data_IF_054536622184
#
_entry.id   IF_054536622184
#
_cell.length_a   1.000
_cell.length_b   1.000
_cell.length_c   1.000
_cell.angle_alpha   90.00
_cell.angle_beta   90.00
_cell.angle_gamma   90.00
#
_symmetry.space_group_name_H-M   'P 1'
#
loop_
_entity.id
_entity.type
_entity.pdbx_description
1 polymer ?
#
# COMPACT_ATOMS: atom_id res chain seq x y z
N UNK A 1 16.54 14.12 -9.24
CA UNK A 1 15.06 13.60 -9.97
C UNK A 1 15.90 12.58 -11.16
N UNK A 2 15.42 11.75 -11.85
CA UNK A 2 16.01 10.95 -12.92
C UNK A 2 15.79 12.23 -14.89
N UNK A 3 14.31 12.74 -14.23
CA UNK A 3 14.04 13.28 -15.79
C UNK A 3 13.78 14.87 -15.09
N UNK A 4 13.52 15.86 -15.79
CA UNK A 4 13.47 17.31 -15.26
C UNK A 4 12.28 18.09 -16.44
N UNK A 5 11.88 16.72 -17.61
CA UNK A 5 10.81 17.31 -18.29
C UNK A 5 9.18 16.15 -17.94
N UNK A 6 8.56 17.02 -18.27
CA UNK A 6 7.09 16.52 -18.24
C UNK A 6 6.74 16.01 -18.96
N UNK A 7 7.01 14.65 -19.74
CA UNK A 7 6.27 14.40 -20.97
C UNK A 7 4.84 13.07 -21.10
N UNK A 8 4.75 12.75 -22.28
CA UNK A 8 3.21 12.03 -22.20
C UNK A 8 3.40 10.58 -21.03
N UNK A 9 4.74 10.23 -20.79
CA UNK A 9 5.33 8.91 -20.58
C UNK A 9 4.61 9.13 -19.04
N UNK A 10 5.24 10.13 -18.64
CA UNK A 10 5.16 10.40 -16.79
C UNK A 10 3.30 10.41 -16.75
N UNK A 11 3.36 11.44 -17.55
CA UNK A 11 1.59 11.68 -17.19
C UNK A 11 0.54 10.32 -17.34
N UNK A 12 0.85 10.09 -18.79
CA UNK A 12 0.14 8.54 -19.00
C UNK A 12 0.52 7.47 -17.70
N UNK A 13 1.63 7.27 -17.33
CA UNK A 13 1.81 6.60 -16.27
C UNK A 13 1.23 6.56 -15.04
N UNK A 14 1.46 7.80 -14.58
CA UNK A 14 0.73 8.79 -13.53
C UNK A 14 -0.95 8.30 -12.82
N UNK A 15 -1.51 8.79 -14.71
CA UNK A 15 -2.80 8.80 -14.67
C UNK A 15 -3.28 7.34 -14.68
N UNK A 16 -2.64 6.05 -15.21
CA UNK A 16 -2.74 4.83 -15.01
C UNK A 16 -2.79 4.09 -13.26
N UNK A 17 -1.84 4.51 -12.45
CA UNK A 17 -2.39 4.12 -10.92
C UNK A 17 -2.40 4.94 -10.31
N UNK A 18 -2.97 6.35 -10.86
CA UNK A 18 -3.90 7.06 -9.93
C UNK A 18 -5.33 6.49 -10.19
N UNK A 19 -5.92 6.44 -11.20
CA UNK A 19 -7.08 5.86 -11.75
C UNK A 19 -7.57 4.61 -12.18
N UNK A 20 -6.67 3.84 -12.93
CA UNK A 20 -7.51 2.79 -13.49
C UNK A 20 -7.15 1.47 -12.71
N UNK A 21 -5.62 1.61 -12.01
CA UNK A 21 -5.02 0.72 -11.42
C UNK A 21 -5.78 0.76 -10.01
N UNK A 22 -6.21 1.45 -9.36
CA UNK A 22 -7.02 2.22 -8.40
C UNK A 22 -8.14 1.09 -8.45
N UNK A 23 -9.05 1.45 -9.79
CA UNK A 23 -10.38 1.35 -10.21
C UNK A 23 -9.75 -0.69 -9.98
N UNK A 24 -8.79 -0.88 -10.52
CA UNK A 24 -8.69 -2.79 -11.04
C UNK A 24 -8.67 -2.93 -9.09
N UNK A 25 -7.62 -2.59 -8.31
CA UNK A 25 -7.40 -2.66 -7.24
C UNK A 25 -8.93 -2.94 -6.26
N UNK A 26 -9.88 -1.85 -6.26
CA UNK A 26 -10.78 -2.32 -5.29
C UNK A 26 -11.82 -2.57 -6.25
N UNK A 27 -12.20 -2.36 -7.28
CA UNK A 27 -13.13 -2.78 -8.35
C UNK A 27 -13.18 -4.65 -8.15
N UNK A 28 -12.09 -5.05 -8.45
CA UNK A 28 -11.65 -6.85 -7.98
C UNK A 28 -12.13 -7.25 -6.92
N UNK A 29 -11.41 -6.29 -5.62
CA UNK A 29 -11.54 -6.85 -4.71
C UNK A 29 -13.50 -6.63 -4.15
N UNK A 30 -13.91 -5.60 -4.36
CA UNK A 30 -15.42 -5.87 -3.57
C UNK A 30 -16.20 -6.63 -4.42
N UNK A 31 -15.74 -7.01 -5.68
CA UNK A 31 -16.69 -8.38 -6.47
C UNK A 31 -16.08 -9.51 -5.70
N UNK A 32 -15.11 -10.20 -5.43
CA UNK A 32 -14.44 -10.98 -5.18
C UNK A 32 -14.80 -11.11 -3.55
N UNK A 33 -14.89 -9.99 -2.59
CA UNK A 33 -14.72 -9.74 -0.83
C UNK A 33 -16.76 -9.79 -0.85
N UNK A 34 -17.55 -9.88 -2.15
CA UNK A 34 -19.19 -9.56 -1.53
C UNK A 34 -19.36 -10.29 -0.40
N UNK A 35 -18.99 -11.56 -0.48
CA UNK A 35 -19.70 -12.17 0.44
C UNK A 35 -19.09 -12.05 2.45
N UNK A 36 -18.12 -11.62 1.98
CA UNK A 36 -17.27 -11.17 3.59
C UNK A 36 -17.97 -9.97 4.00
N UNK A 37 -17.72 -8.97 2.74
CA UNK A 37 -18.21 -7.91 3.13
C UNK A 37 -19.90 -7.30 3.65
N UNK A 38 -21.07 -8.29 3.04
CA UNK A 38 -22.14 -8.51 3.38
C UNK A 38 -22.15 -8.69 5.14
N UNK A 39 -20.98 -9.58 5.86
CA UNK A 39 -21.69 -9.86 7.34
C UNK A 39 -20.28 -8.93 7.79
N UNK A 40 -19.60 -7.89 7.10
CA UNK A 40 -18.77 -6.93 7.99
C UNK A 40 -19.23 -6.09 8.55
N UNK A 41 -19.63 -5.42 9.77
CA UNK A 41 -20.42 -4.28 10.48
C UNK A 41 -20.09 -2.89 9.85
N UNK A 42 -18.38 -2.89 9.92
CA UNK A 42 -18.20 -1.74 9.20
C UNK A 42 -18.09 -1.30 7.24
N UNK A 43 -18.52 -1.91 6.74
CA UNK A 43 -18.92 -1.97 5.76
C UNK A 43 -19.85 -1.25 5.22
N UNK A 44 -20.43 -0.38 4.66
CA UNK A 44 -21.70 0.26 4.51
C UNK A 44 -21.35 1.99 4.50
N UNK A 45 -20.17 2.03 5.26
CA UNK A 45 -19.92 3.51 5.54
C UNK A 45 -19.11 4.13 4.96
N UNK A 46 -17.36 5.31 5.45
CA UNK A 46 -16.96 5.87 5.11
C UNK A 46 -15.97 4.86 4.47
N UNK A 47 -15.49 3.49 5.01
CA UNK A 47 -14.53 2.50 5.10
C UNK A 47 -14.99 1.64 4.19
N UNK A 48 -15.78 1.98 2.92
CA UNK A 48 -16.29 0.97 1.91
C UNK A 48 -17.45 0.72 1.39
N UNK A 49 -18.24 0.93 0.17
CA UNK A 49 -19.60 0.41 0.17
C UNK A 49 -19.70 -1.43 -0.20
N UNK A 50 -20.90 -1.68 0.25
CA UNK A 50 -20.87 -3.40 -0.50
C UNK A 50 -21.23 -2.75 -1.87
N UNK A 51 -20.84 -3.73 -2.58
CA UNK A 51 -21.21 -3.89 -4.21
C UNK A 51 -21.72 -4.60 -4.42
N UNK A 52 -23.37 -3.96 -4.94
CA UNK A 52 -24.57 -4.40 -5.17
C UNK A 52 -24.07 -5.95 -6.24
N UNK A 53 -24.49 -6.65 -6.39
CA UNK A 53 -24.32 -7.83 -7.32
C UNK A 53 -24.68 -7.56 -8.95
N UNK A 54 -25.50 -6.89 -8.79
CA UNK A 54 -26.07 -6.35 -10.17
C UNK A 54 -24.85 -5.77 -10.93
N UNK A 55 -23.69 -5.04 -10.18
CA UNK A 55 -22.56 -4.40 -10.66
C UNK A 55 -21.19 -5.04 -10.64
N UNK A 56 -21.72 -5.90 -10.24
CA UNK A 56 -20.20 -7.11 -10.58
C UNK A 56 -19.83 -7.23 -11.75
N UNK A 57 -20.65 -7.60 -13.15
CA UNK A 57 -20.09 -7.54 -14.29
C UNK A 57 -20.03 -5.97 -15.04
N UNK A 58 -20.74 -5.09 -14.69
CA UNK A 58 -20.69 -3.66 -15.33
C UNK A 58 -18.75 -3.26 -14.24
N UNK A 59 -18.64 -3.77 -13.30
CA UNK A 59 -17.03 -3.29 -12.45
C UNK A 59 -16.25 -3.89 -13.24
N UNK A 60 -16.19 -5.54 -13.66
CA UNK A 60 -15.19 -5.98 -13.61
C UNK A 60 -14.72 -5.45 -15.74
N UNK A 61 -16.03 -5.35 -16.55
CA UNK A 61 -16.04 -4.83 -17.95
C UNK A 61 -15.35 -3.16 -17.75
N UNK A 62 -15.95 -2.23 -16.76
CA UNK A 62 -15.18 -1.00 -16.59
C UNK A 62 -13.34 -1.51 -16.09
N UNK A 63 -13.47 -2.41 -15.25
CA UNK A 63 -12.03 -2.46 -15.08
C UNK A 63 -11.06 -2.52 -15.90
N UNK A 64 -11.33 -3.79 -16.80
CA UNK A 64 -11.14 -4.11 -18.08
C UNK A 64 -10.86 -3.18 -19.29
N UNK A 65 -11.79 -2.03 -19.63
CA UNK A 65 -12.23 -1.12 -21.01
C UNK A 65 -11.01 0.06 -20.11
N UNK A 66 -10.67 0.53 -19.46
CA UNK A 66 -10.05 1.55 -18.67
C UNK A 66 -8.35 1.48 -18.73
N UNK A 67 -8.30 -0.25 -17.96
CA UNK A 67 -7.10 -0.59 -17.95
C UNK A 67 -6.29 -0.89 -18.51
N UNK A 68 -6.80 -1.80 -19.95
CA UNK A 68 -6.25 -2.68 -21.12
C UNK A 68 -5.48 -1.53 -22.21
N UNK A 69 -6.18 -0.08 -22.52
CA UNK A 69 -5.66 0.83 -23.15
C UNK A 69 -4.09 1.38 -22.45
N UNK A 70 -4.03 1.48 -21.31
CA UNK A 70 -2.96 2.39 -20.51
C UNK A 70 -2.21 0.86 -20.21
N UNK A 71 -2.21 -0.32 -20.36
CA UNK A 71 -1.44 -1.72 -20.09
C UNK A 71 -0.49 -1.49 -21.69
N UNK A 72 -0.97 -1.41 -22.53
CA UNK A 72 -1.13 -1.63 -23.81
C UNK A 72 -0.05 -0.49 -24.23
N UNK A 73 -0.54 0.84 -23.70
CA UNK A 73 0.51 2.02 -23.95
C UNK A 73 1.55 2.01 -23.26
N UNK A 74 1.70 1.37 -21.82
CA UNK A 74 3.02 1.31 -21.10
C UNK A 74 3.90 -0.01 -21.44
N UNK A 75 3.42 -0.90 -22.24
CA UNK A 75 4.22 -2.17 -23.05
C UNK A 75 4.89 -1.92 -23.85
N UNK A 76 3.93 -0.71 -24.87
CA UNK A 76 4.66 0.06 -26.29
C UNK A 76 6.12 0.79 -25.71
N UNK A 77 5.84 1.51 -24.69
CA UNK A 77 7.38 2.75 -24.48
C UNK A 77 8.23 2.31 -22.95
N UNK A 78 7.61 0.99 -22.41
CA UNK A 78 8.56 0.26 -21.96
C UNK A 78 9.30 -0.08 -22.26
N UNK A 79 10.12 -1.03 -21.52
CA UNK A 79 11.57 -1.78 -21.36
C UNK A 79 11.53 -3.13 -20.54
N UNK A 80 12.22 -4.08 -20.62
CA UNK A 80 12.36 -5.39 -20.46
C UNK A 80 11.91 -5.82 -18.42
N UNK A 81 12.20 -4.28 -17.90
CA UNK A 81 12.46 -4.52 -16.96
C UNK A 81 11.28 -3.79 -16.30
N UNK A 82 10.47 -2.47 -16.64
CA UNK A 82 9.44 -2.17 -16.42
C UNK A 82 8.48 -3.28 -17.08
N UNK A 83 8.41 -3.96 -17.51
CA UNK A 83 7.34 -5.06 -18.26
C UNK A 83 7.14 -6.29 -17.08
N UNK A 84 8.22 -6.58 -16.14
CA UNK A 84 8.17 -7.38 -15.28
C UNK A 84 7.62 -6.58 -14.02
N UNK A 85 8.15 -5.25 -13.83
CA UNK A 85 7.44 -4.81 -12.61
C UNK A 85 5.84 -4.08 -12.95
N UNK A 86 5.78 -4.19 -14.27
CA UNK A 86 4.00 -4.21 -14.64
C UNK A 86 3.56 -5.13 -14.26
N UNK A 87 4.05 -6.86 -14.58
CA UNK A 87 3.71 -7.85 -14.30
C UNK A 87 3.49 -7.77 -13.12
N UNK A 88 4.09 -7.73 -12.18
CA UNK A 88 4.03 -8.05 -10.92
C UNK A 88 3.32 -6.98 -10.03
N UNK A 89 2.84 -6.36 -10.23
CA UNK A 89 2.07 -4.88 -9.82
C UNK A 89 0.76 -5.67 -10.09
N UNK A 90 0.46 -5.78 -11.56
CA UNK A 90 -0.84 -6.39 -12.20
C UNK A 90 -1.34 -7.58 -11.21
N UNK A 91 -0.17 -8.52 -11.05
CA UNK A 91 -0.56 -10.01 -10.37
C UNK A 91 -0.98 -9.47 -9.15
N UNK A 92 -0.06 -8.93 -8.37
CA UNK A 92 -0.81 -8.56 -6.74
C UNK A 92 -1.89 -8.21 -7.06
N UNK A 93 -2.46 -7.36 -7.66
CA UNK A 93 -3.69 -7.04 -7.97
C UNK A 93 -4.89 -7.79 -8.25
N UNK A 94 -4.34 -8.62 -8.94
CA UNK A 94 -5.73 -9.94 -9.41
C UNK A 94 -5.69 -10.99 -8.15
N UNK A 95 -4.33 -11.30 -8.05
CA UNK A 95 -3.99 -12.40 -6.62
C UNK A 95 -4.33 -12.44 -5.48
N UNK A 96 -3.85 -10.87 -4.81
CA UNK A 96 -4.90 -10.09 -3.51
C UNK A 96 -6.54 -10.81 -3.41
N UNK A 97 -7.21 -11.03 -4.35
CA UNK A 97 -8.42 -11.02 -3.87
C UNK A 97 -9.14 -11.88 -4.71
N UNK A 98 -8.54 -12.54 -6.29
CA UNK A 98 -9.12 -13.20 -7.22
C UNK A 98 -9.04 -15.06 -6.16
N UNK A 99 -10.54 -15.32 -6.86
CA UNK A 99 -10.60 -17.30 -6.65
C UNK A 99 -9.49 -18.43 -7.12
N UNK A 100 -8.90 -18.92 -6.17
CA UNK A 100 -7.97 -19.16 -6.44
C UNK A 100 -6.28 -19.25 -5.83
N UNK A 101 -6.02 -17.61 -5.83
CA UNK A 101 -4.91 -17.14 -4.99
C UNK A 101 -5.37 -16.47 -3.47
N UNK A 102 -6.21 -15.38 -3.27
CA UNK A 102 -6.84 -14.86 -2.28
C UNK A 102 -5.42 -14.71 -1.51
N UNK A 103 -4.21 -14.07 -1.88
CA UNK A 103 -3.83 -13.50 -1.19
C UNK A 103 -3.68 -13.06 0.61
N UNK A 104 -4.54 -12.25 0.51
CA UNK A 104 -5.17 -11.64 1.66
C UNK A 104 -5.75 -12.62 2.30
N UNK A 105 -5.95 -13.44 2.29
CA UNK A 105 -6.21 -14.68 3.12
C UNK A 105 -5.28 -15.59 3.70
N UNK A 106 -3.74 -14.86 3.42
CA UNK A 106 -2.36 -15.93 3.82
C UNK A 106 -1.66 -15.05 4.39
N UNK A 107 -1.75 -15.59 6.01
CA UNK A 107 -0.83 -14.59 6.44
C UNK A 107 0.77 -13.97 6.43
N UNK A 108 0.75 -13.13 6.33
CA UNK A 108 2.54 -12.50 5.81
C UNK A 108 1.92 -11.79 4.69
N UNK A 109 1.43 -13.15 3.68
CA UNK A 109 1.65 -12.56 2.24
C UNK A 109 0.19 -11.77 2.28
N UNK A 110 -0.83 -11.57 3.28
CA UNK A 110 -1.80 -10.10 3.21
C UNK A 110 -1.34 -8.69 2.96
N UNK A 111 -0.13 -8.48 4.11
CA UNK A 111 0.21 -7.51 4.36
C UNK A 111 1.25 -7.15 2.88
N UNK A 112 2.15 -8.42 2.36
CA UNK A 112 2.99 -8.42 1.57
C UNK A 112 2.60 -7.92 -0.24
N UNK A 113 1.88 -8.57 -0.43
CA UNK A 113 1.02 -8.27 -1.08
C UNK A 113 0.15 -6.86 -1.60
N UNK A 114 0.01 -6.39 0.26
CA UNK A 114 -0.78 -5.16 0.19
C UNK A 114 0.24 -4.24 0.01
N UNK A 115 1.25 -4.13 0.42
CA UNK A 115 2.61 -3.05 0.16
C UNK A 115 2.86 -3.43 -0.95
N UNK A 116 3.35 -4.32 -2.13
CA UNK A 116 3.02 -4.25 -3.42
C UNK A 116 2.35 -3.19 -3.79
N UNK A 117 1.46 -2.84 -3.82
CA UNK A 117 0.02 -2.12 -5.06
C UNK A 117 0.66 -0.63 -4.35
N UNK A 118 1.31 -0.48 -3.62
CA UNK A 118 2.05 1.26 -3.22
C UNK A 118 3.60 0.85 -3.90
N UNK A 119 4.29 0.22 -3.68
CA UNK A 119 5.96 0.44 -4.09
C UNK A 119 6.05 -0.19 -5.00
N UNK A 120 5.06 -1.13 -5.96
CA UNK A 120 5.88 -1.29 -7.00
C UNK A 120 5.37 -0.14 -8.14
N UNK A 121 4.10 0.62 -8.49
CA UNK A 121 3.99 1.82 -9.29
C UNK A 121 5.31 3.24 -8.97
N UNK A 122 5.96 3.31 -8.08
CA UNK A 122 7.34 3.93 -7.36
C UNK A 122 8.26 2.23 -8.08
N UNK A 123 8.60 1.47 -8.00
CA UNK A 123 9.32 0.83 -9.06
C UNK A 123 9.33 0.64 -9.80
N UNK A 124 8.03 1.07 -10.64
CA UNK A 124 7.92 1.45 -12.16
C UNK A 124 8.18 2.22 -12.92
N UNK A 125 7.93 3.49 -12.06
CA UNK A 125 8.39 5.15 -12.72
C UNK A 125 9.70 5.10 -12.76
N UNK A 126 10.54 4.50 -11.22
CA UNK A 126 11.76 4.52 -11.45
C UNK A 126 12.32 3.89 -12.85
N UNK A 127 12.37 2.48 -12.56
CA UNK A 127 12.60 1.51 -14.35
C UNK A 127 12.66 2.52 -15.05
N UNK A 128 10.86 2.66 -15.58
CA UNK A 128 10.97 3.37 -17.00
C UNK A 128 11.62 4.63 -17.01
N UNK A 129 12.08 5.45 -16.07
CA UNK A 129 12.78 6.82 -16.01
C UNK A 129 14.10 6.28 -16.24
N UNK A 130 14.30 5.07 -16.15
CA UNK A 130 15.96 4.34 -16.30
C UNK A 130 16.77 4.99 -15.03
N UNK A 131 16.45 4.47 -13.94
CA UNK A 131 16.80 5.00 -12.63
C UNK A 131 17.99 4.37 -12.23
N UNK A 132 19.03 4.69 -11.53
CA UNK A 132 19.98 4.11 -11.25
C UNK A 132 19.34 3.18 -9.76
N UNK A 133 19.43 1.68 -9.36
CA UNK A 133 19.43 2.07 -8.08
C UNK A 133 20.29 1.89 -7.38
N UNK A 134 20.64 2.84 -6.45
CA UNK A 134 21.47 3.50 -5.48
C UNK A 134 21.62 2.40 -4.31
N UNK A 135 22.10 2.52 -3.46
CA UNK A 135 22.33 2.01 -2.21
C UNK A 135 21.17 3.04 -1.53
N UNK A 136 20.73 4.27 -1.52
CA UNK A 136 20.36 4.71 -0.96
C UNK A 136 18.78 5.04 -1.43
N UNK A 137 18.80 4.61 -2.77
CA UNK A 137 17.16 4.17 -3.51
C UNK A 137 16.59 3.03 -2.62
N UNK A 138 17.61 1.97 -2.91
CA UNK A 138 17.18 0.78 -2.29
C UNK A 138 16.53 1.02 -1.06
N UNK A 139 17.26 1.47 0.39
CA UNK A 139 16.78 1.97 1.26
C UNK A 139 15.70 2.54 1.68
N UNK A 140 14.94 3.59 0.52
CA UNK A 140 13.99 4.32 0.70
C UNK A 140 12.99 3.13 -0.11
N UNK A 141 13.30 2.95 -1.41
CA UNK A 141 11.79 1.93 -1.14
C UNK A 141 11.50 0.59 -0.62
N UNK A 142 12.61 -0.12 0.09
CA UNK A 142 12.68 -0.76 1.86
C UNK A 142 11.86 -0.46 2.97
N UNK A 143 12.31 1.21 2.94
CA UNK A 143 11.19 2.03 4.18
C UNK A 143 9.88 1.89 3.77
N UNK A 144 9.59 2.42 2.29
CA UNK A 144 8.20 2.23 1.85
C UNK A 144 7.76 1.01 1.82
N UNK A 145 8.30 0.06 1.49
CA UNK A 145 7.81 -1.03 1.57
C UNK A 145 7.42 -1.68 2.85
N UNK A 146 8.38 -1.29 4.12
CA UNK A 146 7.70 -1.74 5.71
C UNK A 146 6.78 -0.59 6.33
N UNK A 147 6.65 0.19 5.71
CA UNK A 147 5.75 1.12 5.86
C UNK A 147 4.09 0.65 5.49
N UNK A 148 3.97 0.13 4.16
CA UNK A 148 2.99 -0.53 3.40
C UNK A 148 2.32 -1.59 4.28
N UNK A 149 3.57 -2.71 4.52
CA UNK A 149 3.23 -3.93 5.78
C UNK A 149 2.50 -3.53 6.74
N UNK A 150 3.30 -2.63 7.57
CA UNK A 150 3.08 -2.34 9.18
C UNK A 150 1.65 -1.78 8.99
N UNK A 151 1.36 -0.80 8.08
CA UNK A 151 0.05 -0.17 7.91
C UNK A 151 -1.16 -1.61 7.77
N UNK A 152 -0.48 -2.14 6.41
CA UNK A 152 -1.57 -3.58 6.38
C UNK A 152 -2.19 -4.10 7.75
N UNK A 153 -0.88 -4.39 8.64
CA UNK A 153 -1.08 -5.36 9.62
C UNK A 153 -1.55 -4.77 10.60
N UNK A 154 -1.39 -3.53 10.89
CA UNK A 154 -2.06 -2.77 12.09
C UNK A 154 -3.92 -3.00 11.44
N UNK A 155 -3.97 -2.05 10.10
CA UNK A 155 -5.37 -2.25 9.79
C UNK A 155 -6.25 -3.52 9.81
N UNK A 156 -5.40 -4.48 9.47
CA UNK A 156 -5.94 -5.85 9.76
C UNK A 156 -6.50 -5.81 11.70
N UNK A 157 -5.77 -5.58 12.74
CA UNK A 157 -6.35 -5.89 13.92
C UNK A 157 -7.42 -5.40 14.30
N UNK A 158 -7.97 -4.70 13.93
CA UNK A 158 -9.55 -4.28 14.04
C UNK A 158 -10.60 -5.29 13.34
N UNK A 159 -10.26 -6.20 12.31
CA UNK A 159 -11.02 -7.00 11.89
C UNK A 159 -11.17 -8.48 12.32
N UNK A 160 -10.16 -8.77 13.46
CA UNK A 160 -9.49 -10.34 13.99
C UNK A 160 -10.79 -10.99 14.43
N UNK A 161 -11.82 -10.82 14.95
CA UNK A 161 -13.20 -11.07 15.34
C UNK A 161 -14.15 -11.15 14.46
N UNK A 162 -14.73 -10.40 12.84
CA UNK A 162 -15.30 -10.77 11.99
C UNK A 162 -14.28 -11.48 11.04
N UNK A 163 -13.25 -11.74 10.98
CA UNK A 163 -12.57 -12.68 10.29
C UNK A 163 -12.37 -13.69 10.22
N UNK A 164 -12.10 -14.47 11.81
CA UNK A 164 -12.50 -15.58 12.38
C UNK A 164 -13.97 -16.18 12.58
N UNK A 165 -14.61 -15.16 12.32
CA UNK A 165 -16.27 -15.64 12.66
C UNK A 165 -16.59 -16.17 11.01
N UNK A 166 -16.30 -15.43 10.13
CA UNK A 166 -16.05 -15.78 8.59
C UNK A 166 -15.02 -16.55 7.90
N UNK A 167 -14.14 -17.25 8.78
CA UNK A 167 -13.04 -17.96 9.27
C UNK A 167 -12.39 -17.97 7.98
N UNK A 168 -11.61 -16.66 7.74
CA UNK A 168 -10.75 -16.02 7.37
C UNK A 168 -9.85 -16.14 7.77
N UNK A 169 -8.08 -15.90 6.96
CA UNK A 169 -6.94 -16.14 7.73
C UNK A 169 -6.48 -14.56 7.30
N UNK A 170 -5.56 -13.87 8.45
CA UNK A 170 -4.66 -12.47 7.74
C UNK A 170 -3.86 -12.81 8.79
N UNK A 171 -2.71 -11.89 8.84
CA UNK A 171 -1.49 -11.88 9.72
C UNK A 171 -2.53 -11.28 10.95
N UNK A 172 -3.05 -10.74 11.23
CA UNK A 172 -4.11 -10.41 12.66
C UNK A 172 -4.38 -11.76 12.97
N UNK A 173 -5.26 -12.06 12.15
CA UNK A 173 -6.19 -13.51 13.19
C UNK A 173 -4.44 -14.58 13.47
N UNK A 174 -3.75 -14.76 12.65
CA UNK A 174 -2.67 -15.55 13.22
C UNK A 174 -1.56 -15.19 14.27
N UNK A 175 -1.65 -13.84 14.05
CA UNK A 175 -0.91 -13.72 15.36
C UNK A 175 -1.61 -12.65 16.88
N UNK A 176 -2.51 -12.56 16.49
CA UNK A 176 -3.61 -12.01 17.39
C UNK A 176 -3.45 -10.30 17.71
N UNK A 177 -4.50 -9.56 18.01
CA UNK A 177 -4.35 -7.97 17.89
C UNK A 177 -2.99 -7.49 18.63
N UNK A 178 -2.10 -7.79 19.99
CA UNK A 178 -1.58 -7.12 20.32
C UNK A 178 -0.33 -7.57 19.79
N UNK A 179 0.37 -8.56 19.38
CA UNK A 179 1.36 -9.13 18.78
C UNK A 179 1.92 -8.50 17.16
N UNK A 180 0.28 -8.55 16.64
CA UNK A 180 0.33 -7.76 15.25
C UNK A 180 0.57 -6.12 15.26
N UNK A 181 0.09 -5.46 16.21
CA UNK A 181 0.20 -4.06 16.36
C UNK A 181 1.89 -3.86 17.08
N UNK A 182 2.55 -4.76 17.67
CA UNK A 182 4.00 -4.84 17.99
C UNK A 182 4.80 -4.92 16.48
N UNK A 183 4.28 -5.73 16.24
CA UNK A 183 4.81 -5.98 14.84
C UNK A 183 4.52 -5.14 13.72
N UNK A 184 3.72 -4.37 13.71
CA UNK A 184 3.65 -3.03 12.96
C UNK A 184 4.26 -2.05 13.07
N UNK A 185 4.29 -1.65 14.60
CA UNK A 185 5.19 -0.81 15.35
C UNK A 185 6.84 -1.45 15.02
N UNK A 186 7.23 -1.92 15.06
CA UNK A 186 8.69 -2.50 14.72
C UNK A 186 9.21 -2.09 13.45
N UNK A 187 7.91 -2.53 12.14
CA UNK A 187 8.18 -2.26 10.48
C UNK A 187 8.24 -1.04 10.67
N UNK A 188 7.65 0.19 11.17
CA UNK A 188 7.58 1.61 11.37
C UNK A 188 8.98 1.88 11.48
N UNK A 189 9.50 1.63 12.72
CA UNK A 189 10.35 1.77 13.48
C UNK A 189 12.31 1.47 12.17
N UNK A 190 11.67 0.44 11.64
CA UNK A 190 12.77 -0.46 10.87
C UNK A 190 12.80 0.43 9.74
N UNK A 191 11.22 1.34 9.19
CA UNK A 191 11.27 2.16 8.00
C UNK A 191 11.95 3.64 8.35
N UNK A 192 12.08 3.86 9.24
CA UNK A 192 12.89 4.98 9.20
C UNK A 192 14.36 4.59 10.00
N UNK A 193 14.43 3.59 10.23
CA UNK A 193 15.99 3.11 10.06
C UNK A 193 16.88 2.94 9.01
N UNK A 194 16.04 2.63 7.88
CA UNK A 194 15.97 2.23 6.84
C UNK A 194 16.71 3.46 6.12
N UNK A 195 15.70 5.00 6.43
CA UNK A 195 15.93 6.03 5.67
C UNK A 195 16.59 6.39 6.28
N UNK A 196 17.41 6.83 7.96
CA UNK A 196 18.17 6.92 8.56
C UNK A 196 19.52 6.71 7.88
N UNK A 197 19.72 5.18 7.71
CA UNK A 197 20.85 4.50 7.31
C UNK A 197 21.01 4.76 5.77
N UNK A 198 20.00 5.22 4.82
CA UNK A 198 19.93 5.92 3.51
C UNK A 198 20.80 6.78 3.57
N UNK A 199 20.50 8.19 4.58
CA UNK A 199 21.39 9.36 5.04
C UNK A 199 22.50 9.19 4.96
N UNK A 200 23.06 8.27 5.29
CA UNK A 200 24.53 7.91 5.33
C UNK A 200 25.01 7.67 4.17
N UNK A 201 24.45 7.59 2.75
CA UNK A 201 24.95 7.61 1.47
C UNK A 201 24.21 8.49 0.74
N UNK A 202 23.68 9.40 1.50
CA UNK A 202 22.97 10.45 0.41
C UNK A 202 23.56 11.44 0.06
N UNK A 203 24.89 11.98 0.85
CA UNK A 203 25.50 13.28 0.66
C UNK A 203 24.99 14.16 0.88
N UNK A 204 24.50 15.23 -0.14
CA UNK A 204 23.98 16.46 0.82
C UNK A 204 22.31 16.37 0.61
N UNK A 205 21.65 14.72 0.33
CA UNK A 205 20.39 14.94 0.59
C UNK A 205 20.27 14.15 2.22
N UNK A 206 21.07 14.10 2.75
CA UNK A 206 21.21 13.14 4.06
C UNK A 206 20.13 13.98 5.23
N UNK A 207 19.87 15.17 4.93
CA UNK A 207 18.90 15.62 5.70
C UNK A 207 17.69 15.72 5.33
N UNK A 208 17.73 15.57 4.04
CA UNK A 208 15.81 15.19 3.57
C UNK A 208 15.41 14.35 4.02
N UNK A 209 16.16 12.71 4.16
CA UNK A 209 16.35 11.16 4.43
C UNK A 209 16.32 11.23 6.46
N UNK A 210 16.28 11.99 6.90
CA UNK A 210 16.76 12.01 8.29
C UNK A 210 15.20 12.91 8.51
N UNK A 211 14.90 13.85 7.67
CA UNK A 211 13.57 14.62 8.15
C UNK A 211 12.67 13.17 7.88
N UNK A 212 12.54 12.45 6.34
CA UNK A 212 11.40 11.67 6.34
C UNK A 212 11.45 10.56 7.18
N UNK A 213 12.78 10.24 7.97
CA UNK A 213 12.85 9.09 8.56
C UNK A 213 12.13 9.52 10.14
N UNK A 214 11.49 10.94 10.66
CA UNK A 214 11.02 11.28 11.39
C UNK A 214 9.38 11.32 11.51
N UNK A 215 9.02 11.76 9.88
CA UNK A 215 7.62 10.66 9.77
C UNK A 215 7.10 9.69 9.78
N UNK A 216 8.31 8.38 10.12
CA UNK A 216 7.89 7.26 10.68
C UNK A 216 7.08 7.07 12.28
N UNK A 217 7.75 8.43 13.00
CA UNK A 217 7.15 8.27 14.76
C UNK A 217 5.61 8.73 15.04
N UNK A 218 4.91 9.48 14.16
CA UNK A 218 3.43 9.47 13.97
C UNK A 218 2.47 7.99 14.00
N UNK A 219 3.06 7.43 13.15
CA UNK A 219 2.69 6.26 12.78
C UNK A 219 3.10 5.02 13.97
N UNK A 220 4.00 5.60 14.79
CA UNK A 220 4.55 4.13 15.46
C UNK A 220 3.78 4.90 16.84
N UNK A 221 3.58 6.26 17.55
CA UNK A 221 2.59 6.95 18.08
C UNK A 221 0.83 6.05 18.27
N UNK A 222 0.86 6.29 16.89
CA UNK A 222 -0.76 6.20 16.56
C UNK A 222 -0.92 4.04 17.27
N UNK A 223 0.33 3.28 16.59
CA UNK A 223 0.36 2.45 17.19
C UNK A 223 0.33 1.69 18.79
N UNK A 224 1.17 2.58 19.35
CA UNK A 224 1.78 2.32 21.10
C UNK A 224 0.59 2.18 21.51
N UNK A 225 -0.81 2.70 21.98
CA UNK A 225 -1.62 2.69 22.66
C UNK A 225 -2.03 0.81 22.70
N UNK A 226 -2.25 0.75 21.53
CA UNK A 226 -2.62 -0.94 20.78
C UNK A 226 -1.72 -2.03 21.28
N UNK A 227 -0.59 -1.88 21.60
CA UNK A 227 0.59 -3.16 21.44
C UNK A 227 0.12 -4.05 22.47
N UNK A 228 -0.55 -3.58 23.54
CA UNK A 228 -1.21 -4.97 24.43
C UNK A 228 -2.60 -5.23 24.21
N UNK A 229 -3.15 -4.51 23.04
CA UNK A 229 -4.45 -4.94 23.11
C UNK A 229 -4.76 -6.55 23.29
N UNK A 230 -5.92 -6.94 23.89
CA UNK A 230 -6.18 -8.56 23.91
C UNK A 230 -7.16 -8.65 22.17
N UNK A 231 -7.49 -9.53 22.04
CA UNK A 231 -7.95 -10.34 20.76
C UNK A 231 -9.61 -9.63 21.21
N UNK A 232 -10.17 -9.93 22.31
CA UNK A 232 -11.65 -9.91 22.43
C UNK A 232 -11.82 -7.98 22.58
N UNK A 233 -10.64 -7.07 22.27
CA UNK A 233 -11.15 -5.65 22.40
C UNK A 233 -10.43 -5.25 20.86
N UNK A 234 -10.17 -6.14 19.62
CA UNK A 234 -9.45 -5.57 19.07
C UNK A 234 -10.23 -4.55 17.56
N UNK A 235 -11.65 -3.96 18.14
CA UNK A 235 -12.28 -3.27 17.20
C UNK A 235 -11.93 -1.97 17.35
N UNK A 236 -11.62 -1.86 19.18
CA UNK A 236 -10.69 -0.39 19.80
C UNK A 236 -9.64 -0.09 18.66
N UNK A 237 -8.96 -0.78 17.50
CA UNK A 237 -7.75 -0.41 17.05
C UNK A 237 -8.16 0.35 15.53
N UNK A 238 -9.48 0.24 15.49
CA UNK A 238 -10.45 0.66 14.60
C UNK A 238 -10.40 2.83 14.82
N UNK A 239 -9.96 3.25 16.54
CA UNK A 239 -9.63 4.60 16.50
C UNK A 239 -8.04 4.98 16.21
N UNK A 240 -7.49 3.99 15.98
CA UNK A 240 -5.88 4.02 15.85
C UNK A 240 -6.23 3.71 13.90
N UNK A 241 -6.58 3.24 13.30
CA UNK A 241 -7.22 3.38 11.71
C UNK A 241 -7.53 4.30 11.15
N UNK A 242 -8.61 5.23 12.00
CA UNK A 242 -9.01 6.61 11.88
C UNK A 242 -7.65 7.78 11.70
N UNK A 243 -7.22 7.32 13.25
CA UNK A 243 -6.14 8.67 12.77
C UNK A 243 -5.09 8.38 11.89
N UNK A 244 -4.55 7.10 11.61
CA UNK A 244 -3.82 6.87 10.57
C UNK A 244 -4.22 7.37 9.11
N UNK A 245 -5.67 7.39 8.63
CA UNK A 245 -5.96 8.53 7.70
C UNK A 245 -5.71 9.37 7.76
N UNK A 246 -5.96 10.70 9.11
CA UNK A 246 -6.05 11.60 9.01
C UNK A 246 -4.06 11.78 8.85
N UNK A 247 -3.43 11.42 9.50
CA UNK A 247 -1.73 11.07 9.22
C UNK A 247 -1.03 11.16 7.69
N UNK A 248 -1.72 10.23 7.20
CA UNK A 248 -0.95 10.22 6.00
C UNK A 248 -1.52 11.25 5.33
N UNK A 249 -2.44 12.17 5.36
CA UNK A 249 -2.24 13.68 4.82
C UNK A 249 -1.16 14.40 4.92
N UNK A 250 -1.04 14.42 6.72
CA UNK A 250 0.21 15.12 6.98
C UNK A 250 1.30 14.87 6.24
N UNK A 251 1.83 13.31 6.73
CA UNK A 251 2.76 13.02 5.93
C UNK A 251 3.20 12.72 4.89
N UNK A 252 2.12 12.84 3.88
CA UNK A 252 2.22 12.77 2.27
C UNK A 252 2.51 14.17 2.26
N UNK A 253 1.98 15.51 2.49
CA UNK A 253 2.25 16.69 2.58
C UNK A 253 3.21 17.10 3.00
N UNK A 254 4.27 16.49 3.81
CA UNK A 254 5.13 17.21 4.68
C UNK A 254 6.18 16.46 3.62
N UNK A 255 6.00 15.22 3.43
CA UNK A 255 7.41 14.33 2.45
C UNK A 255 7.13 15.36 0.72
N UNK A 256 5.40 15.73 0.33
CA UNK A 256 5.55 16.46 -0.47
C UNK A 256 6.71 17.56 -0.22
N UNK A 257 6.70 18.56 0.47
CA UNK A 257 7.06 19.90 0.59
C UNK A 257 9.01 19.48 0.54
N UNK A 258 8.89 18.65 1.08
CA UNK A 258 10.61 17.89 1.13
C UNK A 258 11.35 17.56 -0.33
N UNK A 259 10.33 16.51 -1.00
CA UNK A 259 10.70 16.50 -2.70
C UNK A 259 11.05 17.73 -3.05
N UNK A 260 10.21 18.78 -3.01
CA UNK A 260 9.86 19.81 -4.01
C UNK A 260 10.79 20.93 -3.16
N UNK A 261 11.20 21.57 -2.06
CA UNK A 261 12.45 21.65 -1.22
C UNK A 261 13.69 21.90 -2.20
N UNK A 262 13.61 20.40 -3.12
CA UNK A 262 15.24 19.98 -3.60
C UNK A 262 14.67 20.47 -5.19
N UNK A 263 13.69 20.82 -5.72
CA UNK A 263 13.54 21.06 -7.28
C UNK A 263 13.29 23.11 -7.44
N UNK A 264 13.37 23.56 -6.10
CA UNK A 264 13.48 24.91 -5.87
C UNK A 264 15.24 25.58 -6.05
#
# INVERSE_FOLDING_TARGET
MTTHTVDAVLVVGTVFFLIPFNLAMYGINDVFDYESDLRNPRKGGVEGAVLARELHKPVLWAVAITTIPFIVYLVIVGNPMSWIVLAISLFSVVAYSAKGFRFKEVPFLDSVTSSLHFVSPAIYGLVLAGAIFTPTLCLILGAFFLWGTASHAFGAVQDIRADREGGLASIATALGAGATTRLAIAEYLAAGLLLALGAAFAGSEARLLLYAALFCLPYVAMCWPFRSLPDSECERANGGWRFFLAINFVVGFGLCMLILQRTA
#
